data_IF_843033603983
#
_entry.id   IF_843033603983
#
_cell.length_a   1.000
_cell.length_b   1.000
_cell.length_c   1.000
_cell.angle_alpha   90.00
_cell.angle_beta   90.00
_cell.angle_gamma   90.00
#
_symmetry.space_group_name_H-M   'P 1'
#
loop_
_entity.id
_entity.type
_entity.pdbx_description
1 polymer ?
#
# COMPACT_ATOMS: atom_id res chain seq x y z
N UNK A 1 56.34 -15.61 -29.62
CA UNK A 1 55.75 -14.38 -28.49
C UNK A 1 54.48 -14.01 -29.06
N UNK A 2 53.06 -13.77 -28.47
CA UNK A 2 52.12 -14.15 -28.43
C UNK A 2 51.15 -12.52 -29.19
N UNK A 3 50.58 -12.49 -29.83
CA UNK A 3 49.99 -11.40 -29.85
C UNK A 3 48.61 -10.81 -29.31
N UNK A 4 48.09 -10.26 -28.63
CA UNK A 4 47.41 -9.69 -27.92
C UNK A 4 45.87 -10.31 -28.23
N UNK A 5 45.35 -10.85 -27.24
CA UNK A 5 43.99 -10.76 -26.59
C UNK A 5 43.38 -8.96 -26.58
N UNK A 6 42.75 -8.47 -27.56
CA UNK A 6 42.80 -6.96 -27.72
C UNK A 6 41.62 -7.17 -28.78
N UNK A 7 40.58 -7.44 -29.16
CA UNK A 7 39.28 -7.12 -29.67
C UNK A 7 37.90 -7.61 -29.70
N UNK A 8 37.66 -7.71 -28.71
CA UNK A 8 35.77 -8.71 -27.81
C UNK A 8 35.27 -7.61 -27.46
N UNK A 9 34.40 -7.19 -28.30
CA UNK A 9 32.99 -6.62 -26.94
C UNK A 9 32.77 -5.54 -27.38
N UNK A 10 32.84 -4.39 -27.83
CA UNK A 10 32.61 -3.19 -28.19
C UNK A 10 31.39 -3.08 -29.27
N UNK A 11 30.90 -2.51 -29.55
CA UNK A 11 30.10 -2.10 -30.24
C UNK A 11 28.80 -3.14 -31.59
N UNK A 12 28.58 -4.39 -30.58
CA UNK A 12 27.21 -5.38 -31.53
C UNK A 12 26.27 -5.68 -30.89
N UNK A 13 25.35 -4.45 -30.34
CA UNK A 13 24.26 -4.90 -30.11
C UNK A 13 22.94 -4.56 -30.94
N UNK A 14 22.29 -5.84 -31.75
CA UNK A 14 21.34 -5.59 -32.68
C UNK A 14 20.32 -4.50 -32.46
N UNK A 15 20.31 -3.46 -33.34
CA UNK A 15 19.42 -2.39 -33.17
C UNK A 15 18.16 -2.11 -32.60
N UNK A 16 17.48 -3.58 -33.11
CA UNK A 16 16.11 -3.73 -32.14
C UNK A 16 16.46 -4.17 -30.66
N UNK A 17 17.38 -4.53 -30.02
CA UNK A 17 17.80 -4.64 -28.90
C UNK A 17 18.06 -3.61 -27.68
N UNK A 18 18.48 -2.82 -28.47
CA UNK A 18 19.10 -1.53 -28.13
C UNK A 18 18.04 -0.44 -28.17
N UNK A 19 17.08 -0.71 -28.97
CA UNK A 19 15.92 -0.05 -29.22
C UNK A 19 15.22 -1.09 -28.12
N UNK A 20 14.87 -1.99 -27.79
CA UNK A 20 13.63 -2.88 -26.56
C UNK A 20 14.32 -2.61 -25.73
N UNK A 21 15.68 -2.10 -24.97
CA UNK A 21 16.36 -1.97 -23.93
C UNK A 21 16.26 -0.35 -23.92
N UNK A 22 16.26 0.09 -24.15
CA UNK A 22 15.64 1.77 -24.26
C UNK A 22 13.98 1.73 -24.11
N UNK A 23 13.35 1.12 -24.71
CA UNK A 23 12.61 1.51 -24.43
C UNK A 23 11.35 0.53 -23.07
N UNK A 24 12.44 -0.38 -22.92
CA UNK A 24 12.24 -0.91 -21.51
C UNK A 24 12.67 -0.27 -20.08
N UNK A 25 14.15 0.66 -20.52
CA UNK A 25 14.85 1.33 -19.96
C UNK A 25 13.56 2.92 -19.74
N UNK A 26 12.93 3.35 -20.85
CA UNK A 26 12.09 4.27 -20.74
C UNK A 26 10.91 4.17 -19.81
N UNK A 27 10.20 3.05 -20.00
CA UNK A 27 9.16 2.65 -19.31
C UNK A 27 9.34 2.02 -17.62
N UNK A 28 10.62 1.99 -17.59
CA UNK A 28 11.13 1.93 -16.42
C UNK A 28 11.22 3.31 -15.41
N UNK A 29 11.93 4.04 -16.05
CA UNK A 29 12.12 5.39 -15.37
C UNK A 29 10.89 6.28 -15.70
N UNK A 30 9.66 5.89 -16.60
CA UNK A 30 8.66 6.36 -16.28
C UNK A 30 8.20 6.21 -15.22
N UNK A 31 9.10 6.84 -14.17
CA UNK A 31 8.47 6.76 -12.84
C UNK A 31 7.42 7.73 -12.68
N UNK A 32 6.10 7.21 -12.35
CA UNK A 32 5.29 8.48 -11.79
C UNK A 32 5.65 9.13 -10.47
N UNK A 33 5.62 10.58 -10.47
CA UNK A 33 6.37 11.68 -9.93
C UNK A 33 6.43 11.12 -8.38
N UNK A 34 6.91 12.04 -7.39
CA UNK A 34 7.38 11.76 -6.30
C UNK A 34 5.93 11.97 -5.34
N UNK A 35 4.79 12.56 -6.31
CA UNK A 35 3.25 12.79 -5.59
C UNK A 35 2.79 11.70 -5.84
N UNK A 36 3.40 10.41 -7.08
CA UNK A 36 2.48 9.23 -6.97
C UNK A 36 2.99 8.16 -6.04
N UNK A 37 4.22 8.02 -5.43
CA UNK A 37 4.92 7.61 -3.96
C UNK A 37 4.38 7.94 -3.01
N UNK A 38 3.56 8.66 -2.36
CA UNK A 38 2.71 9.48 -1.64
C UNK A 38 0.98 9.49 -1.51
N UNK A 39 0.48 9.30 -2.79
CA UNK A 39 -0.68 9.39 -2.83
C UNK A 39 -1.40 7.85 -2.90
N UNK A 40 -0.44 6.98 -3.56
CA UNK A 40 -0.75 5.36 -3.79
C UNK A 40 -0.62 4.49 -2.34
N UNK A 41 0.32 4.89 -1.01
CA UNK A 41 0.10 4.53 -0.22
C UNK A 41 -1.14 4.95 0.63
N UNK A 42 -1.37 6.57 0.69
CA UNK A 42 -2.19 7.02 1.02
C UNK A 42 -3.79 6.44 0.88
N UNK A 43 -3.66 6.88 -0.50
CA UNK A 43 -5.13 5.85 -0.58
C UNK A 43 -5.46 4.54 -0.65
N UNK A 44 -4.01 3.55 -0.54
CA UNK A 44 -4.30 2.00 0.29
C UNK A 44 -4.31 1.73 1.66
N UNK A 45 -4.05 3.28 2.30
CA UNK A 45 -4.76 3.27 4.11
C UNK A 45 -5.72 3.57 3.81
N UNK A 46 -6.72 4.45 3.21
CA UNK A 46 -7.59 4.67 3.47
C UNK A 46 -8.81 3.72 2.72
N UNK A 47 -8.16 2.70 1.95
CA UNK A 47 -9.03 1.55 1.07
C UNK A 47 -8.95 0.67 2.63
N UNK A 48 -7.96 0.57 2.88
CA UNK A 48 -7.80 -1.12 3.69
C UNK A 48 -8.43 -0.36 5.19
N UNK A 49 -8.40 1.23 5.60
CA UNK A 49 -9.17 1.44 6.99
C UNK A 49 -10.73 1.27 7.02
N UNK A 50 -11.00 1.38 5.60
CA UNK A 50 -12.39 1.24 5.31
C UNK A 50 -13.04 -0.23 4.78
N UNK A 51 -12.33 -1.12 4.37
CA UNK A 51 -11.93 -2.84 4.90
C UNK A 51 -11.95 -3.05 5.94
N UNK A 52 -11.41 -2.96 7.13
CA UNK A 52 -11.40 -2.82 8.48
C UNK A 52 -13.05 -2.58 9.11
N UNK A 53 -13.60 -1.95 8.63
CA UNK A 53 -15.17 -1.08 9.45
C UNK A 53 -15.58 -2.14 8.45
N UNK A 54 -15.59 -2.25 7.20
CA UNK A 54 -16.78 -3.72 6.43
C UNK A 54 -16.64 -4.77 6.98
N UNK A 55 -15.28 -5.42 7.32
CA UNK A 55 -15.11 -6.31 8.48
C UNK A 55 -16.06 -6.56 9.79
N UNK A 56 -15.57 -5.46 10.52
CA UNK A 56 -16.37 -5.47 12.02
C UNK A 56 -17.61 -5.33 11.67
N UNK A 57 -18.59 -4.75 10.44
CA UNK A 57 -19.84 -4.71 10.23
C UNK A 57 -20.42 -6.64 9.73
N UNK A 58 -19.29 -7.27 8.70
CA UNK A 58 -19.68 -8.77 8.35
C UNK A 58 -19.51 -9.83 9.39
N UNK A 59 -18.66 -9.22 10.70
CA UNK A 59 -18.52 -10.27 11.78
C UNK A 59 -19.87 -9.72 12.55
N UNK A 60 -20.19 -9.33 12.58
CA UNK A 60 -21.62 -8.58 13.35
C UNK A 60 -22.64 -9.43 12.87
N UNK A 61 -22.82 -9.98 11.45
CA UNK A 61 -23.67 -10.59 10.87
C UNK A 61 -23.67 -11.63 10.26
N UNK A 62 -22.42 -12.23 10.49
CA UNK A 62 -22.14 -13.61 9.74
C UNK A 62 -22.44 -14.55 11.06
N UNK A 63 -22.92 -15.44 11.27
CA UNK A 63 -22.52 -16.88 12.10
C UNK A 63 -21.90 -17.42 11.45
N UNK A 64 -20.74 -17.92 12.31
CA UNK A 64 -20.08 -18.78 11.32
C UNK A 64 -20.43 -20.55 11.18
N UNK A 65 -21.11 -20.77 12.37
CA UNK A 65 -22.28 -22.43 12.07
C UNK A 65 -22.85 -22.36 11.22
N UNK A 66 -23.38 -21.21 10.43
CA UNK A 66 -24.00 -21.79 9.34
C UNK A 66 -23.97 -20.07 8.67
N UNK A 67 -22.96 -19.74 8.13
CA UNK A 67 -22.32 -18.81 7.05
C UNK A 67 -23.47 -18.30 6.01
N UNK A 68 -23.89 -19.49 5.35
CA UNK A 68 -25.07 -19.36 4.20
C UNK A 68 -26.10 -18.48 4.72
N UNK A 69 -26.47 -18.45 5.82
CA UNK A 69 -27.55 -18.01 6.17
C UNK A 69 -27.72 -16.77 6.69
N UNK A 70 -26.57 -16.14 6.36
CA UNK A 70 -26.53 -14.76 6.31
C UNK A 70 -25.75 -14.11 5.31
N UNK A 71 -26.79 -13.67 3.99
CA UNK A 71 -26.31 -13.35 2.73
C UNK A 71 -26.01 -11.83 2.51
N UNK A 72 -26.42 -11.02 3.15
CA UNK A 72 -26.03 -9.88 3.49
C UNK A 72 -24.55 -9.41 4.25
N UNK A 73 -24.36 -10.19 5.04
CA UNK A 73 -22.93 -10.62 6.11
C UNK A 73 -22.02 -10.95 4.80
N UNK A 74 -22.00 -12.08 4.14
CA UNK A 74 -21.68 -12.72 3.43
C UNK A 74 -20.80 -11.56 2.05
N UNK A 75 -22.20 -11.22 1.69
CA UNK A 75 -21.92 -9.58 0.95
C UNK A 75 -21.12 -8.74 1.18
N UNK A 76 -20.93 -8.47 2.31
CA UNK A 76 -20.08 -7.27 3.01
C UNK A 76 -18.84 -7.59 2.89
N UNK A 77 -18.76 -9.49 3.79
CA UNK A 77 -17.62 -9.52 3.83
C UNK A 77 -16.95 -9.95 2.46
N UNK A 78 -17.29 -9.92 0.99
CA UNK A 78 -16.83 -10.49 -0.07
C UNK A 78 -16.35 -8.99 -0.46
N UNK A 79 -17.40 -8.13 -0.23
CA UNK A 79 -16.82 -6.54 -0.48
C UNK A 79 -15.42 -6.36 0.00
N UNK A 80 -15.52 -6.20 1.67
CA UNK A 80 -14.39 -5.98 2.36
C UNK A 80 -13.08 -6.37 1.93
N UNK A 81 -12.83 -8.05 1.18
CA UNK A 81 -12.03 -9.00 0.87
C UNK A 81 -12.13 -8.72 -0.54
N UNK A 82 -12.40 -7.89 -1.14
CA UNK A 82 -12.18 -7.27 -2.71
C UNK A 82 -11.08 -5.98 -2.50
N UNK A 83 -11.88 -4.78 -1.70
CA UNK A 83 -11.29 -3.85 -1.29
C UNK A 83 -9.95 -4.11 -0.56
N UNK A 84 -9.62 -5.36 0.09
CA UNK A 84 -8.27 -5.74 0.50
C UNK A 84 -6.99 -5.85 -0.82
N UNK A 85 -7.70 -7.33 -1.17
CA UNK A 85 -7.28 -7.54 -2.68
C UNK A 85 -6.38 -6.30 -3.69
N UNK A 86 -7.77 -5.34 -3.77
CA UNK A 86 -7.39 -4.27 -4.21
C UNK A 86 -6.35 -3.37 -4.15
N UNK A 87 -6.66 -2.92 -2.26
CA UNK A 87 -5.40 -2.14 -1.89
C UNK A 87 -4.18 -2.92 -1.82
N UNK A 88 -4.03 -4.25 -1.71
CA UNK A 88 -2.92 -4.99 -1.91
C UNK A 88 -1.95 -4.94 -2.99
N UNK A 89 -2.77 -4.97 -4.25
CA UNK A 89 -2.25 -4.90 -5.63
C UNK A 89 -1.60 -3.56 -5.75
N UNK A 90 -2.37 -2.27 -5.28
CA UNK A 90 -2.12 -0.80 -4.92
C UNK A 90 -0.49 -0.64 -4.41
N UNK A 91 -1.00 -1.30 -3.38
CA UNK A 91 0.53 -1.53 -2.50
C UNK A 91 1.63 -1.86 -2.82
N UNK A 92 1.98 -3.32 -4.00
CA UNK A 92 2.66 -3.52 -4.71
C UNK A 92 3.09 -2.70 -5.41
N UNK A 93 2.28 -1.94 -6.01
CA UNK A 93 2.67 -1.10 -7.24
C UNK A 93 3.13 -0.09 -7.02
N UNK A 94 3.11 0.82 -5.18
CA UNK A 94 2.99 1.71 -4.85
C UNK A 94 4.74 1.29 -4.59
N UNK A 95 4.88 0.27 -4.18
CA UNK A 95 6.67 -0.22 -3.87
C UNK A 95 7.21 -0.38 -4.69
N UNK A 96 7.04 -0.53 -6.08
CA UNK A 96 8.07 -0.66 -7.09
C UNK A 96 8.33 0.62 -7.17
N UNK A 97 7.73 1.86 -6.76
CA UNK A 97 8.15 3.31 -6.98
C UNK A 97 8.52 4.08 -5.57
N UNK A 98 8.49 3.65 -4.62
CA UNK A 98 8.97 4.16 -3.46
C UNK A 98 9.75 3.40 -2.81
N UNK A 99 10.55 3.77 -1.57
CA UNK A 99 11.53 2.91 -1.24
C UNK A 99 10.52 2.61 0.08
N UNK A 100 10.60 1.85 0.64
CA UNK A 100 9.68 0.52 1.42
C UNK A 100 9.44 1.59 2.96
N UNK A 101 10.83 1.85 3.29
CA UNK A 101 10.95 2.93 4.62
C UNK A 101 10.36 4.03 4.32
N UNK A 102 10.02 4.72 3.30
CA UNK A 102 9.13 6.18 3.49
C UNK A 102 7.63 5.93 3.11
N UNK A 103 7.27 4.87 2.22
CA UNK A 103 5.43 4.58 2.34
C UNK A 103 5.25 4.05 3.66
N UNK A 104 5.91 2.73 4.15
CA UNK A 104 5.67 2.03 5.35
C UNK A 104 5.01 2.93 6.70
N UNK A 105 5.75 4.01 6.86
CA UNK A 105 5.06 5.07 8.14
C UNK A 105 3.92 5.38 7.98
N UNK A 106 3.59 5.78 6.19
CA UNK A 106 2.08 5.86 6.43
C UNK A 106 1.13 5.31 6.29
N UNK A 107 1.45 3.96 6.55
CA UNK A 107 0.17 2.48 6.80
C UNK A 107 -0.04 2.88 8.09
N UNK A 108 0.79 3.44 9.03
CA UNK A 108 0.23 3.80 10.53
C UNK A 108 -0.54 4.65 11.05
N UNK A 109 -1.08 5.63 9.87
CA UNK A 109 -2.37 6.83 9.66
C UNK A 109 -3.89 5.64 9.97
N UNK A 110 -3.46 3.74 9.52
CA UNK A 110 -4.65 3.11 9.71
C UNK A 110 -4.64 3.17 11.39
N UNK A 111 -4.14 3.40 12.09
CA UNK A 111 -4.37 3.37 13.31
C UNK A 111 -4.97 4.62 14.02
N UNK A 112 -5.19 5.97 12.41
CA UNK A 112 -5.81 6.80 13.33
C UNK A 112 -7.60 6.67 12.92
N UNK A 113 -7.15 6.22 11.59
CA UNK A 113 -8.47 6.09 10.43
C UNK A 113 -9.51 5.22 11.24
N UNK A 114 -8.91 4.03 11.36
CA UNK A 114 -9.93 2.60 11.23
C UNK A 114 -10.51 3.00 13.00
N UNK A 115 -10.04 3.93 14.43
CA UNK A 115 -10.75 3.72 15.36
C UNK A 115 -11.53 5.29 14.88
N UNK A 116 -11.02 6.15 14.44
CA UNK A 116 -11.97 7.41 13.81
C UNK A 116 -13.22 6.92 13.27
N UNK A 117 -12.74 6.20 12.12
CA UNK A 117 -14.55 5.04 11.60
C UNK A 117 -15.44 4.73 12.68
N UNK A 118 -14.96 3.89 13.30
CA UNK A 118 -15.10 2.74 14.62
C UNK A 118 -16.18 3.73 15.20
N UNK A 119 -15.56 4.82 15.60
CA UNK A 119 -16.43 6.07 16.55
C UNK A 119 -17.23 6.57 16.12
N UNK A 120 -17.30 7.51 14.67
CA UNK A 120 -18.31 7.66 13.70
C UNK A 120 -19.54 7.27 13.17
N UNK A 121 -18.90 6.12 12.53
CA UNK A 121 -19.95 5.28 11.92
C UNK A 121 -20.66 4.16 12.45
N UNK A 122 -19.79 2.96 13.19
CA UNK A 122 -20.16 2.30 14.44
C UNK A 122 -20.75 2.61 15.81
N UNK A 123 -20.40 4.56 16.17
CA UNK A 123 -20.51 4.39 17.71
C UNK A 123 -19.92 3.59 18.84
N UNK A 124 -18.60 3.16 18.59
CA UNK A 124 -18.32 2.78 19.57
C UNK A 124 -17.31 3.38 20.18
N UNK A 125 -17.15 3.17 21.69
CA UNK A 125 -16.63 4.14 22.08
C UNK A 125 -14.99 3.43 22.38
N UNK A 126 -14.05 4.63 21.97
CA UNK A 126 -12.44 4.31 22.45
C UNK A 126 -11.87 4.81 23.78
N UNK A 127 -10.83 4.25 24.02
CA UNK A 127 -10.46 4.39 25.46
C UNK A 127 -9.78 5.75 25.37
N UNK A 128 -9.59 6.77 26.26
CA UNK A 128 -9.01 7.90 26.11
C UNK A 128 -7.20 7.33 26.04
N UNK A 129 -7.12 6.18 26.49
CA UNK A 129 -5.63 5.90 26.99
C UNK A 129 -5.25 5.43 25.26
N UNK A 130 -6.02 4.75 24.18
CA UNK A 130 -5.56 4.45 22.98
C UNK A 130 -5.17 5.71 22.22
N UNK A 131 -6.06 7.06 22.64
CA UNK A 131 -6.01 8.36 21.59
C UNK A 131 -4.31 8.65 22.29
N UNK A 132 -4.20 9.17 23.56
CA UNK A 132 -2.68 8.96 23.96
C UNK A 132 -2.04 8.46 23.38
N UNK A 133 -1.95 6.84 22.92
CA UNK A 133 -1.38 5.97 22.01
C UNK A 133 -1.30 6.69 20.42
N UNK A 134 -2.02 7.11 19.84
CA UNK A 134 -2.39 7.40 18.94
C UNK A 134 -1.29 8.60 18.73
N UNK A 135 -1.81 9.70 19.77
CA UNK A 135 -0.85 10.98 19.76
C UNK A 135 0.81 10.67 19.40
N UNK A 136 0.75 9.78 20.56
CA UNK A 136 1.98 8.88 20.35
C UNK A 136 2.64 8.62 18.84
N UNK A 137 2.25 8.16 18.23
CA UNK A 137 2.04 7.14 16.70
C UNK A 137 2.54 8.46 15.70
N UNK A 138 1.86 9.29 15.71
CA UNK A 138 1.13 11.09 14.80
C UNK A 138 2.61 11.51 15.21
N UNK A 139 3.15 11.61 16.54
CA UNK A 139 4.60 11.98 16.91
C UNK A 139 5.54 11.30 16.15
N UNK A 140 5.61 9.89 16.44
CA UNK A 140 6.77 9.33 15.80
C UNK A 140 6.66 9.33 14.44
N UNK A 141 5.59 9.30 13.57
CA UNK A 141 5.26 10.07 12.05
C UNK A 141 6.06 10.99 11.64
N UNK A 142 5.87 12.18 12.54
CA UNK A 142 6.46 13.37 12.15
C UNK A 142 7.81 13.78 12.05
N UNK A 143 8.30 13.13 13.29
CA UNK A 143 10.07 12.50 13.61
C UNK A 143 10.49 12.27 12.13
N UNK A 144 9.90 10.97 11.95
CA UNK A 144 9.86 9.98 10.32
C UNK A 144 9.85 11.23 9.56
N UNK A 145 9.24 12.00 9.23
CA UNK A 145 8.58 13.21 8.05
C UNK A 145 9.99 13.80 8.05
N UNK A 146 10.38 13.95 9.33
CA UNK A 146 11.88 15.42 8.98
C UNK A 146 12.75 14.84 8.85
N UNK A 147 12.98 13.22 8.52
CA UNK A 147 13.72 12.25 7.64
C UNK A 147 14.10 12.83 6.19
N UNK A 148 12.92 12.90 5.51
CA UNK A 148 12.82 13.31 4.42
C UNK A 148 13.13 14.07 3.70
N UNK A 149 13.38 15.76 4.15
CA UNK A 149 13.87 16.43 3.92
C UNK A 149 15.43 16.59 4.04
#
# INVERSE_FOLDING_TARGET
MLPARGAQSAAGGHPAVRAQRLAGEAAVNAQPGLWWGLLAPLTCVAVISTGQLLFKIASASVDFRRPLDAPKGLLVLSVALALYAAATLLWVAALKHAPLGRVYPLMALSFVLVPLGSFVLLRETVSPSYWAGVALIVAGLAVIGRSWS
#
